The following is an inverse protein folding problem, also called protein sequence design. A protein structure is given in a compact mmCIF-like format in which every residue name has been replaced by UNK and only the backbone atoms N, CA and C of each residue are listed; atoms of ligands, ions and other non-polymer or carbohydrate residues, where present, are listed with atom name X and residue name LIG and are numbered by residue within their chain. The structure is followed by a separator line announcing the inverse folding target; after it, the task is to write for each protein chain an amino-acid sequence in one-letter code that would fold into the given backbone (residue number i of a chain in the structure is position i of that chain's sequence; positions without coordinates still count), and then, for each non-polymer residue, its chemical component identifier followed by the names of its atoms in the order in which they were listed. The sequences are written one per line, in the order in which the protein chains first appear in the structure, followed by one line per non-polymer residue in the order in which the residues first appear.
data_IF_867919674060
#
_entry.id   IF_867919674060
#
_cell.length_a   1.000
_cell.length_b   1.000
_cell.length_c   1.000
_cell.angle_alpha   90.00
_cell.angle_beta   90.00
_cell.angle_gamma   90.00
#
_symmetry.space_group_name_H-M   'P 1'
#
loop_
_entity.id
_entity.type
_entity.pdbx_description
1 polymer ?
#
# COMPACT_ATOMS: atom_id res chain seq x y z
N UNK A 1 57.03 -87.30 39.04
CA UNK A 1 56.14 -86.29 38.05
C UNK A 1 55.08 -86.20 37.95
N UNK A 2 54.61 -85.16 38.69
CA UNK A 2 52.89 -85.25 38.69
C UNK A 2 52.50 -83.86 39.44
N UNK A 3 52.32 -82.41 39.45
CA UNK A 3 51.88 -81.42 40.22
C UNK A 3 50.46 -81.70 40.35
N UNK A 4 50.18 -81.67 41.86
CA UNK A 4 48.64 -81.68 42.13
C UNK A 4 48.46 -80.32 42.22
N UNK A 5 47.46 -79.59 41.11
CA UNK A 5 46.19 -78.79 40.68
C UNK A 5 45.55 -78.15 41.71
N UNK A 6 46.06 -77.32 42.54
CA UNK A 6 45.45 -76.77 43.59
C UNK A 6 43.95 -76.17 42.92
N UNK A 7 42.95 -76.92 43.37
CA UNK A 7 42.10 -76.43 42.79
C UNK A 7 41.23 -75.17 43.33
N UNK A 8 40.48 -74.09 42.22
CA UNK A 8 39.92 -72.70 42.41
C UNK A 8 38.61 -73.73 43.03
N UNK A 9 38.49 -72.54 44.34
CA UNK A 9 37.17 -72.74 45.07
C UNK A 9 35.93 -72.23 44.81
N UNK A 10 35.06 -73.06 44.95
CA UNK A 10 33.52 -73.04 44.00
C UNK A 10 33.36 -71.43 45.04
N UNK A 11 33.45 -70.99 46.08
CA UNK A 11 32.68 -70.09 46.81
C UNK A 11 33.04 -68.38 46.28
N UNK A 12 34.21 -68.13 45.66
CA UNK A 12 34.68 -67.21 45.04
C UNK A 12 33.44 -66.69 43.40
N UNK A 13 33.31 -68.26 42.58
CA UNK A 13 32.36 -67.82 41.62
C UNK A 13 31.15 -67.31 41.78
N UNK A 14 30.29 -68.23 43.01
CA UNK A 14 28.81 -67.94 43.71
C UNK A 14 28.40 -66.24 44.16
N UNK A 15 29.71 -65.76 44.91
CA UNK A 15 29.69 -64.62 45.14
C UNK A 15 29.65 -63.43 43.80
N UNK A 16 30.33 -63.66 42.48
CA UNK A 16 30.67 -63.00 41.58
C UNK A 16 29.32 -62.98 40.65
N UNK A 17 28.27 -64.37 40.42
CA UNK A 17 27.42 -64.66 39.94
C UNK A 17 26.30 -63.79 41.06
N UNK A 18 26.23 -63.76 42.61
CA UNK A 18 24.86 -62.80 42.94
C UNK A 18 25.88 -61.65 42.72
N UNK A 19 26.50 -60.84 42.45
CA UNK A 19 27.16 -59.51 42.53
C UNK A 19 26.56 -58.90 41.34
N UNK A 20 26.78 -59.70 40.24
CA UNK A 20 26.68 -59.85 38.70
C UNK A 20 25.18 -59.72 38.48
N UNK A 21 24.46 -60.75 39.00
CA UNK A 21 22.74 -60.62 39.47
C UNK A 21 22.78 -59.03 39.54
N UNK A 22 23.01 -58.67 40.74
CA UNK A 22 22.43 -57.41 41.63
C UNK A 22 22.72 -56.45 40.83
N UNK A 23 24.09 -56.44 40.04
CA UNK A 23 24.19 -55.04 39.07
C UNK A 23 23.13 -55.57 37.84
N UNK A 24 22.91 -56.35 37.10
CA UNK A 24 22.07 -56.56 36.21
C UNK A 24 20.79 -56.02 36.51
N UNK A 25 20.23 -56.45 38.26
CA UNK A 25 18.87 -55.80 38.19
C UNK A 25 19.02 -54.28 38.35
N UNK A 26 19.98 -54.05 38.52
CA UNK A 26 19.99 -52.22 38.86
C UNK A 26 19.88 -51.68 37.14
N UNK A 27 20.90 -52.19 36.29
CA UNK A 27 20.42 -51.91 35.01
C UNK A 27 19.46 -51.97 34.70
N UNK A 28 18.63 -53.40 34.85
CA UNK A 28 17.40 -53.24 34.29
C UNK A 28 16.40 -52.13 34.85
N UNK A 29 16.54 -51.59 36.29
CA UNK A 29 15.78 -50.57 37.08
C UNK A 29 16.36 -49.65 36.38
N UNK A 30 17.24 -49.24 36.64
CA UNK A 30 17.75 -48.06 35.62
C UNK A 30 17.20 -47.47 33.97
N UNK A 31 17.36 -48.79 33.14
CA UNK A 31 16.49 -48.60 31.85
C UNK A 31 15.73 -48.52 32.23
N UNK A 32 14.42 -49.34 32.94
CA UNK A 32 13.00 -48.96 33.28
C UNK A 32 12.63 -47.54 33.80
N UNK A 33 13.38 -46.90 34.63
CA UNK A 33 13.60 -45.51 35.44
C UNK A 33 13.66 -44.42 33.64
N UNK A 34 14.73 -44.94 33.26
CA UNK A 34 15.22 -43.40 31.59
C UNK A 34 14.06 -44.06 30.63
N UNK A 35 13.48 -45.32 30.70
CA UNK A 35 12.17 -45.36 29.67
C UNK A 35 11.19 -44.24 30.28
N UNK A 36 10.74 -44.54 31.50
CA UNK A 36 9.74 -43.70 32.56
C UNK A 36 9.59 -42.28 31.88
N UNK A 37 11.55 -41.69 32.16
CA UNK A 37 11.50 -40.52 31.79
C UNK A 37 11.30 -39.48 30.33
N UNK A 38 11.86 -40.75 29.66
CA UNK A 38 11.06 -40.36 28.40
C UNK A 38 10.78 -40.53 27.25
N UNK A 39 9.17 -40.80 28.00
CA UNK A 39 8.37 -41.08 27.92
C UNK A 39 7.65 -39.58 28.17
N UNK A 40 7.80 -39.00 29.74
CA UNK A 40 7.12 -38.25 30.12
C UNK A 40 8.01 -37.35 29.74
N UNK A 41 8.98 -37.08 29.21
CA UNK A 41 9.55 -35.52 28.16
C UNK A 41 9.06 -35.85 26.65
N UNK A 42 8.80 -36.94 26.21
CA UNK A 42 8.12 -37.04 24.96
C UNK A 42 6.50 -36.42 24.97
N UNK A 43 5.73 -37.15 26.17
CA UNK A 43 4.62 -36.23 26.60
C UNK A 43 4.23 -34.98 26.90
N UNK A 44 5.42 -34.61 27.41
CA UNK A 44 5.71 -33.12 27.29
C UNK A 44 5.51 -32.22 25.80
N UNK A 45 6.49 -32.71 25.23
CA UNK A 45 7.16 -32.29 24.10
C UNK A 45 5.61 -32.07 22.96
N UNK A 46 5.00 -32.87 23.08
CA UNK A 46 4.01 -33.27 22.21
C UNK A 46 2.38 -32.41 22.96
N UNK A 47 2.33 -31.93 24.64
CA UNK A 47 1.50 -31.31 24.98
C UNK A 47 1.97 -29.84 24.42
N UNK A 48 3.02 -29.63 23.94
CA UNK A 48 3.76 -28.16 23.85
C UNK A 48 3.53 -27.83 22.23
N UNK A 49 3.83 -28.55 22.03
CA UNK A 49 3.61 -28.85 20.27
C UNK A 49 2.08 -28.57 19.70
N UNK A 50 0.82 -29.48 20.83
CA UNK A 50 -0.62 -29.18 20.46
C UNK A 50 -0.81 -27.76 21.13
N UNK A 51 -0.42 -27.23 22.36
CA UNK A 51 -1.08 -26.33 22.69
C UNK A 51 0.02 -24.79 21.87
N UNK A 52 0.88 -25.07 21.05
CA UNK A 52 1.53 -24.25 20.17
C UNK A 52 0.55 -24.13 18.74
N UNK A 53 0.37 -25.02 18.21
CA UNK A 53 -0.33 -25.20 17.29
C UNK A 53 -2.17 -24.62 17.56
N UNK A 54 -2.91 -25.00 18.53
CA UNK A 54 -3.82 -24.20 19.31
C UNK A 54 -3.46 -22.73 19.01
N UNK A 55 -2.59 -22.11 19.34
CA UNK A 55 -2.45 -20.92 19.75
C UNK A 55 -2.15 -20.23 18.23
N UNK A 56 -1.30 -20.65 17.62
CA UNK A 56 -1.12 -20.28 16.37
C UNK A 56 -2.29 -20.43 15.10
N UNK A 57 -3.34 -21.22 15.42
CA UNK A 57 -4.49 -21.13 14.72
C UNK A 57 -5.16 -20.39 15.45
N UNK A 58 -5.15 -19.96 16.54
CA UNK A 58 -6.48 -19.01 17.16
C UNK A 58 -5.70 -17.47 17.01
N UNK A 59 -4.43 -17.39 16.61
CA UNK A 59 -3.80 -16.00 16.36
C UNK A 59 -3.76 -15.64 15.17
N UNK A 60 -4.10 -17.01 14.25
CA UNK A 60 -4.52 -16.60 12.61
C UNK A 60 -6.18 -16.01 12.10
N UNK A 61 -6.99 -17.10 13.10
CA UNK A 61 -8.02 -16.96 12.86
C UNK A 61 -8.43 -15.36 13.38
N UNK A 62 -7.82 -14.71 14.41
CA UNK A 62 -8.14 -13.69 14.82
C UNK A 62 -7.89 -12.20 14.17
N UNK A 63 -6.54 -12.80 13.54
CA UNK A 63 -6.01 -11.93 12.55
C UNK A 63 -6.79 -11.74 11.27
N UNK A 64 -7.58 -12.89 10.39
CA UNK A 64 -8.26 -13.02 9.59
C UNK A 64 -10.05 -12.87 9.78
N UNK A 65 -9.89 -12.61 11.36
CA UNK A 65 -11.77 -11.61 11.14
C UNK A 65 -10.90 -10.67 11.41
N UNK A 66 -10.28 -10.16 12.02
CA UNK A 66 -9.74 -8.47 11.88
C UNK A 66 -9.64 -7.92 10.59
N UNK A 67 -8.82 -8.76 9.88
CA UNK A 67 -8.80 -8.18 7.97
C UNK A 67 -9.72 -8.25 7.36
N UNK A 68 -10.98 -9.06 7.90
CA UNK A 68 -12.16 -9.03 7.77
C UNK A 68 -13.31 -7.48 8.25
N UNK A 69 -12.67 -7.40 9.16
CA UNK A 69 -13.40 -6.04 10.06
C UNK A 69 -13.14 -5.13 9.21
N UNK A 70 -11.46 -4.92 8.83
CA UNK A 70 -11.37 -3.45 8.30
C UNK A 70 -11.70 -3.38 7.14
N UNK A 71 -11.78 -4.27 6.07
CA UNK A 71 -12.41 -4.65 5.02
C UNK A 71 -14.04 -4.17 5.00
N UNK A 72 -14.77 -4.50 5.65
CA UNK A 72 -16.04 -4.18 6.41
C UNK A 72 -15.93 -2.51 6.79
N UNK A 73 -15.12 -2.03 7.49
CA UNK A 73 -15.14 -0.38 7.59
C UNK A 73 -14.76 0.43 6.03
N UNK A 74 -13.67 -0.38 5.52
CA UNK A 74 -13.75 0.38 4.31
C UNK A 74 -14.69 0.30 3.28
N UNK A 75 -15.52 -0.54 3.27
CA UNK A 75 -16.86 -0.56 2.32
C UNK A 75 -17.63 0.00 3.12
N UNK A 76 -18.07 0.31 4.15
CA UNK A 76 -18.93 1.07 5.14
C UNK A 76 -18.44 2.61 5.06
N UNK A 77 -17.03 3.16 5.28
CA UNK A 77 -16.66 4.34 5.16
C UNK A 77 -16.67 4.94 3.63
N UNK A 78 -16.64 4.48 2.66
CA UNK A 78 -16.92 4.57 1.35
C UNK A 78 -18.41 4.81 0.96
N UNK A 79 -19.32 4.03 1.48
CA UNK A 79 -20.79 3.95 1.63
C UNK A 79 -21.25 5.19 2.07
N UNK A 80 -20.66 5.55 3.41
CA UNK A 80 -20.87 6.57 4.26
C UNK A 80 -20.68 8.13 3.78
N UNK A 81 -19.09 8.10 3.04
CA UNK A 81 -19.24 9.07 2.16
C UNK A 81 -20.21 9.23 0.87
N UNK A 82 -20.24 7.99 0.18
CA UNK A 82 -20.77 8.28 -1.42
C UNK A 82 -22.69 9.41 -0.86
N UNK A 83 -22.95 8.57 0.90
CA UNK A 83 -24.27 9.43 0.65
C UNK A 83 -24.67 10.70 1.40
N UNK A 84 -22.78 11.37 2.08
CA UNK A 84 -22.74 12.59 2.65
C UNK A 84 -22.38 13.78 1.39
N UNK A 85 -21.39 13.29 0.77
CA UNK A 85 -21.03 13.97 -0.61
C UNK A 85 -21.58 14.59 -1.53
N UNK A 86 -21.57 16.17 -1.56
CA UNK A 86 -22.64 16.82 -2.13
C UNK A 86 -22.23 16.85 -3.50
N UNK A 87 -23.74 15.91 -4.59
CA UNK A 87 -23.76 15.91 -5.41
C UNK A 87 -23.82 17.48 -6.27
N UNK A 88 -22.56 17.60 -7.52
CA UNK A 88 -22.86 18.66 -8.65
C UNK A 88 -23.06 18.48 -9.62
N UNK A 89 -23.90 19.37 -10.34
CA UNK A 89 -24.45 19.19 -11.27
C UNK A 89 -23.33 18.93 -12.57
N UNK A 90 -23.40 17.39 -13.12
CA UNK A 90 -21.87 17.03 -14.17
C UNK A 90 -22.97 18.25 -15.57
N UNK A 91 -22.66 19.47 -16.19
CA UNK A 91 -23.42 19.65 -17.44
C UNK A 91 -22.09 19.06 -18.44
N UNK A 92 -23.29 18.20 -20.16
CA UNK A 92 -22.52 17.60 -20.78
C UNK A 92 -21.41 18.82 -21.55
N UNK A 93 -20.27 18.45 -21.42
CA UNK A 93 -19.18 19.12 -22.34
C UNK A 93 -19.20 18.48 -23.51
N UNK A 94 -20.26 19.26 -23.88
CA UNK A 94 -20.39 19.09 -26.19
C UNK A 94 -19.82 19.81 -26.71
N UNK A 95 -19.52 19.01 -27.75
CA UNK A 95 -18.73 19.98 -29.00
C UNK A 95 -18.79 21.72 -29.36
N UNK A 96 -19.79 22.21 -28.86
CA UNK A 96 -20.22 23.57 -28.48
C UNK A 96 -19.73 24.11 -27.64
N UNK A 97 -19.96 23.36 -26.17
CA UNK A 97 -19.28 23.76 -24.96
C UNK A 97 -17.57 24.00 -25.29
N UNK A 98 -17.13 23.10 -25.52
CA UNK A 98 -15.30 23.07 -26.20
C UNK A 98 -15.37 24.43 -27.01
N UNK A 99 -15.86 24.67 -27.85
CA UNK A 99 -15.75 26.06 -29.23
C UNK A 99 -15.73 26.78 -28.08
N UNK A 100 -16.87 27.22 -27.38
CA UNK A 100 -17.04 28.41 -26.27
C UNK A 100 -15.85 28.61 -25.55
N UNK A 101 -15.90 27.05 -24.81
CA UNK A 101 -14.27 27.57 -23.78
C UNK A 101 -13.02 27.74 -24.50
N UNK A 102 -12.33 27.59 -25.78
CA UNK A 102 -11.88 27.99 -27.00
C UNK A 102 -11.60 29.41 -27.15
N UNK A 103 -12.84 29.74 -27.30
CA UNK A 103 -13.04 31.19 -27.23
C UNK A 103 -12.59 32.11 -25.74
N UNK A 104 -13.52 31.80 -25.36
CA UNK A 104 -13.23 32.50 -23.88
C UNK A 104 -11.89 32.44 -23.41
N UNK A 105 -10.93 31.37 -23.44
CA UNK A 105 -9.82 31.25 -23.02
C UNK A 105 -8.58 32.48 -24.43
N UNK A 106 -9.59 32.78 -25.52
CA UNK A 106 -8.52 33.82 -25.90
C UNK A 106 -9.18 35.47 -25.75
N UNK A 107 -10.21 35.47 -25.07
CA UNK A 107 -10.77 36.58 -24.38
C UNK A 107 -9.96 37.46 -23.34
N UNK A 108 -8.70 37.16 -22.95
CA UNK A 108 -8.02 38.00 -22.02
C UNK A 108 -7.91 37.58 -20.62
N UNK A 109 -7.88 37.67 -19.44
CA UNK A 109 -7.74 37.07 -18.15
C UNK A 109 -9.59 36.78 -17.94
N UNK A 110 -10.56 37.96 -18.24
CA UNK A 110 -11.61 37.64 -17.69
C UNK A 110 -12.44 36.56 -18.30
N UNK A 111 -11.99 36.54 -19.78
CA UNK A 111 -12.38 35.35 -20.48
C UNK A 111 -11.97 34.05 -19.61
N UNK A 112 -10.72 34.17 -19.36
CA UNK A 112 -9.85 32.83 -18.73
C UNK A 112 -10.61 32.43 -17.29
N UNK A 113 -10.95 33.63 -17.16
CA UNK A 113 -11.70 33.34 -15.47
C UNK A 113 -12.94 32.63 -15.30
N UNK A 114 -14.02 32.93 -16.85
CA UNK A 114 -14.93 32.87 -16.92
C UNK A 114 -14.90 30.76 -17.66
N UNK A 115 -13.59 30.50 -18.08
CA UNK A 115 -13.40 28.99 -18.16
C UNK A 115 -13.09 28.07 -17.31
N UNK A 116 -12.45 28.99 -15.99
CA UNK A 116 -12.47 28.24 -14.88
C UNK A 116 -13.67 27.96 -13.99
N UNK A 117 -14.52 29.62 -13.41
CA UNK A 117 -15.14 28.96 -12.94
C UNK A 117 -15.91 28.05 -13.73
N UNK A 118 -16.24 27.97 -15.12
CA UNK A 118 -17.44 27.22 -15.92
C UNK A 118 -17.03 25.78 -15.78
N UNK A 119 -15.69 24.83 -15.67
CA UNK A 119 -15.05 23.92 -15.32
C UNK A 119 -15.45 23.30 -14.08
N UNK A 120 -15.89 24.53 -13.15
CA UNK A 120 -15.78 24.23 -11.77
C UNK A 120 -15.09 23.23 -11.06
N UNK A 121 -13.67 23.52 -11.39
CA UNK A 121 -12.20 22.80 -10.56
C UNK A 121 -12.22 24.01 -9.73
N UNK A 122 -12.28 25.07 -9.59
CA UNK A 122 -11.79 25.99 -8.63
C UNK A 122 -12.26 25.96 -7.55
N UNK A 123 -11.83 25.77 -5.76
CA UNK A 123 -12.01 25.55 -4.64
C UNK A 123 -12.02 27.25 -4.09
N UNK A 124 -13.16 28.34 -4.66
CA UNK A 124 -13.87 29.30 -3.85
C UNK A 124 -13.99 29.03 -2.29
N UNK A 125 -14.17 30.30 -1.73
CA UNK A 125 -15.03 30.48 -0.82
C UNK A 125 -16.90 30.21 -1.47
N UNK A 126 -17.02 30.16 -2.44
CA UNK A 126 -18.52 30.22 -2.58
C UNK A 126 -18.99 31.34 -2.97
N UNK A 127 -18.70 32.64 -2.51
CA UNK A 127 -19.00 33.73 -3.56
C UNK A 127 -18.48 33.70 -4.58
N UNK A 128 -19.27 33.88 -5.88
CA UNK A 128 -19.17 33.04 -7.42
C UNK A 128 -18.63 34.82 -8.11
N UNK A 129 -18.55 36.42 -7.27
CA UNK A 129 -17.99 36.80 -7.77
C UNK A 129 -16.60 37.82 -7.32
N UNK A 130 -16.23 36.85 -5.88
CA UNK A 130 -15.23 36.88 -5.17
C UNK A 130 -14.23 36.00 -6.04
N UNK A 131 -14.55 34.63 -5.78
CA UNK A 131 -13.72 33.98 -6.90
C UNK A 131 -13.54 34.05 -7.96
N UNK A 132 -14.77 34.00 -8.87
CA UNK A 132 -14.02 35.41 -10.10
C UNK A 132 -13.21 36.15 -10.55
N UNK A 133 -12.71 37.09 -9.34
CA UNK A 133 -11.86 38.34 -9.28
C UNK A 133 -10.60 36.84 -8.85
N UNK A 134 -10.55 36.28 -7.66
CA UNK A 134 -9.63 35.03 -7.81
C UNK A 134 -8.91 34.50 -9.13
N UNK A 135 -10.16 34.12 -9.73
CA UNK A 135 -9.58 33.42 -11.11
C UNK A 135 -9.22 34.36 -12.11
N UNK A 136 -9.57 35.40 -12.43
CA UNK A 136 -9.32 36.46 -13.44
C UNK A 136 -7.80 37.04 -12.62
N UNK A 137 -7.48 36.75 -11.37
CA UNK A 137 -6.28 37.57 -10.49
C UNK A 137 -5.10 36.34 -11.45
N UNK A 138 -5.19 35.24 -11.32
CA UNK A 138 -5.19 34.15 -11.57
C UNK A 138 -4.46 33.89 -13.02
N UNK A 139 -5.72 34.20 -13.97
CA UNK A 139 -5.43 34.12 -15.40
C UNK A 139 -4.46 35.53 -15.84
N UNK A 140 -4.65 36.04 -14.97
CA UNK A 140 -3.33 37.93 -14.85
C UNK A 140 -1.71 37.25 -14.88
N UNK A 141 -1.46 36.30 -14.21
CA UNK A 141 -0.36 36.24 -13.42
C UNK A 141 -0.30 34.70 -14.72
N UNK A 142 -0.80 34.67 -15.18
CA UNK A 142 -0.19 33.51 -16.51
C UNK A 142 1.14 32.19 -15.87
N UNK A 143 1.65 32.27 -16.56
CA UNK A 143 2.71 30.99 -16.96
C UNK A 143 3.94 31.13 -15.90
N UNK A 144 3.37 31.25 -14.58
CA UNK A 144 4.28 31.68 -13.28
C UNK A 144 4.44 30.66 -11.96
N UNK A 145 5.64 30.04 -12.39
CA UNK A 145 5.63 29.18 -11.24
C UNK A 145 5.77 28.60 -10.01
N UNK A 146 6.02 29.90 -9.38
CA UNK A 146 5.78 30.54 -8.17
C UNK A 146 3.86 30.71 -7.72
N UNK A 147 3.10 30.60 -8.81
CA UNK A 147 1.89 31.10 -8.73
C UNK A 147 1.14 29.57 -8.77
N UNK A 148 0.45 29.15 -7.38
CA UNK A 148 -0.56 27.77 -6.87
C UNK A 148 -1.90 28.57 -7.67
N UNK A 149 -2.51 28.01 -8.81
CA UNK A 149 -4.33 27.97 -8.29
C UNK A 149 -4.97 27.28 -7.39
N UNK A 150 -5.57 27.71 -6.72
CA UNK A 150 -6.72 27.00 -6.07
C UNK A 150 -7.49 25.66 -6.28
N UNK A 151 -7.05 24.51 -7.02
CA UNK A 151 -7.68 23.79 -7.37
C UNK A 151 -6.51 22.42 -7.41
N UNK A 152 -6.99 21.04 -7.79
CA UNK A 152 -6.20 20.05 -7.65
C UNK A 152 -4.98 19.99 -8.97
N UNK A 153 -4.28 21.12 -9.05
CA UNK A 153 -3.45 21.74 -10.48
C UNK A 153 -1.99 21.98 -9.94
N UNK A 154 -1.14 21.91 -9.93
CA UNK A 154 0.38 21.96 -9.47
C UNK A 154 0.91 22.54 -10.68
N UNK A 155 0.63 24.06 -11.15
CA UNK A 155 1.58 25.11 -11.90
C UNK A 155 3.05 24.88 -12.27
N UNK A 156 3.56 24.42 -11.36
CA UNK A 156 4.71 24.42 -11.56
C UNK A 156 5.42 22.72 -11.62
N UNK A 157 4.90 22.21 -11.23
CA UNK A 157 4.78 20.88 -12.34
C UNK A 157 4.53 20.63 -13.90
N UNK A 158 3.19 21.25 -13.48
CA UNK A 158 2.66 21.16 -15.26
C UNK A 158 3.57 22.26 -16.62
N UNK A 159 4.18 23.08 -16.04
CA UNK A 159 4.94 23.79 -16.80
C UNK A 159 6.43 23.09 -17.03
N UNK A 160 6.97 22.21 -15.66
CA UNK A 160 8.23 21.60 -16.08
C UNK A 160 7.96 20.56 -16.80
N UNK A 161 7.07 19.73 -16.35
CA UNK A 161 6.85 18.75 -17.45
C UNK A 161 6.20 19.48 -18.91
N UNK A 162 5.18 20.27 -19.52
CA UNK A 162 5.51 21.10 -20.42
C UNK A 162 5.75 22.16 -21.58
N UNK A 163 7.33 22.67 -21.24
CA UNK A 163 7.68 23.32 -22.11
C UNK A 163 7.04 23.97 -22.99
N UNK A 164 6.27 23.48 -23.80
CA UNK A 164 5.01 24.26 -24.50
C UNK A 164 4.00 25.13 -24.56
N UNK A 165 4.01 24.84 -23.09
CA UNK A 165 2.74 25.36 -22.40
C UNK A 165 3.52 27.19 -21.24
N UNK A 166 4.90 26.60 -21.41
CA UNK A 166 5.70 27.57 -21.07
C UNK A 166 5.57 28.69 -22.32
N UNK A 167 5.97 28.37 -23.10
CA UNK A 167 6.19 29.14 -24.47
C UNK A 167 4.67 30.00 -24.35
N UNK A 168 3.34 29.38 -24.62
CA UNK A 168 2.56 29.87 -24.86
C UNK A 168 1.83 31.11 -23.82
N UNK A 169 2.26 31.69 -23.01
CA UNK A 169 1.54 32.83 -21.71
C UNK A 169 0.22 32.72 -21.68
N UNK A 170 -0.12 31.65 -21.51
CA UNK A 170 -1.38 30.89 -21.20
C UNK A 170 -0.97 30.74 -19.94
N UNK A 171 -2.38 30.75 -18.75
CA UNK A 171 -2.49 30.43 -17.81
C UNK A 171 -2.49 28.81 -17.49
N UNK A 172 -1.67 27.80 -17.29
CA UNK A 172 -1.66 26.74 -17.47
C UNK A 172 -3.03 26.06 -17.16
N UNK A 173 -3.68 26.33 -15.63
CA UNK A 173 -4.69 25.14 -15.64
C UNK A 173 -6.00 25.75 -16.67
N UNK A 174 -5.68 26.70 -17.52
CA UNK A 174 -6.72 26.96 -18.67
C UNK A 174 -6.40 25.99 -19.63
N UNK A 175 -5.06 26.35 -19.99
CA UNK A 175 -4.60 25.60 -21.08
C UNK A 175 -4.95 24.22 -20.89
N UNK A 176 -4.74 23.62 -19.76
CA UNK A 176 -5.40 22.07 -19.17
C UNK A 176 -7.06 21.67 -19.49
N UNK A 177 -7.37 22.96 -18.66
CA UNK A 177 -8.99 22.81 -19.28
C UNK A 177 -9.75 22.54 -20.23
N UNK A 178 -8.85 23.26 -21.92
CA UNK A 178 -9.39 23.70 -23.11
C UNK A 178 -8.66 22.67 -23.95
N UNK A 179 -7.52 22.24 -23.32
CA UNK A 179 -6.94 21.15 -24.32
C UNK A 179 -5.75 20.03 -23.66
N UNK A 180 -4.70 20.38 -22.32
CA UNK A 180 -4.39 19.67 -21.70
C UNK A 180 -4.81 17.94 -21.34
N UNK A 181 -6.05 18.49 -20.87
CA UNK A 181 -6.80 17.20 -20.20
C UNK A 181 -7.71 16.42 -21.37
N UNK A 182 -8.00 16.95 -22.12
CA UNK A 182 -8.46 16.23 -23.29
C UNK A 182 -6.95 15.51 -24.09
N UNK A 183 -5.44 16.07 -24.28
CA UNK A 183 -4.91 15.12 -24.91
C UNK A 183 -4.11 14.23 -23.83
N UNK A 184 -4.49 13.91 -22.23
CA UNK A 184 -4.23 12.85 -21.47
C UNK A 184 -3.24 13.62 -20.79
N UNK A 185 -2.69 15.01 -20.86
CA UNK A 185 -1.46 15.55 -19.88
C UNK A 185 -1.58 15.72 -18.46
N UNK A 186 -1.03 15.22 -17.68
CA UNK A 186 -1.03 15.10 -15.91
C UNK A 186 -1.25 16.35 -15.12
N UNK A 187 -1.94 16.72 -15.10
CA UNK A 187 -2.36 18.19 -13.82
C UNK A 187 -1.48 18.73 -12.92
N UNK A 188 -0.48 17.00 -12.61
CA UNK A 188 0.00 17.17 -11.14
C UNK A 188 0.39 15.44 -10.89
N UNK A 189 1.51 15.41 -10.22
CA UNK A 189 1.87 13.86 -9.64
C UNK A 189 1.19 13.26 -9.25
N UNK A 190 -0.01 13.69 -8.26
CA UNK A 190 -0.53 12.81 -7.60
C UNK A 190 -1.56 12.91 -8.09
N UNK A 191 -2.22 13.19 -9.99
CA UNK A 191 -3.16 12.78 -10.45
C UNK A 191 -3.09 11.79 -11.87
N UNK A 192 -3.88 10.53 -11.92
CA UNK A 192 -3.26 10.08 -13.34
C UNK A 192 -3.89 9.51 -14.01
N UNK A 193 -4.17 10.39 -15.62
CA UNK A 193 -5.00 10.90 -16.29
C UNK A 193 -5.75 9.65 -17.26
N UNK A 194 -4.64 8.93 -17.55
CA UNK A 194 -4.59 8.12 -18.12
C UNK A 194 -5.30 6.80 -17.53
N UNK A 195 -4.89 5.99 -16.23
CA UNK A 195 -5.48 5.31 -15.69
C UNK A 195 -6.84 5.13 -14.83
N UNK A 196 -6.91 7.03 -14.66
CA UNK A 196 -8.58 7.44 -14.21
C UNK A 196 -9.19 6.73 -15.22
N UNK A 197 -8.99 7.69 -16.20
CA UNK A 197 -9.99 7.54 -17.57
C UNK A 197 -10.22 6.07 -18.20
N UNK A 198 -9.22 5.10 -18.33
CA UNK A 198 -9.55 3.50 -18.45
C UNK A 198 -10.10 2.75 -17.76
N UNK A 199 -10.64 2.92 -16.40
CA UNK A 199 -11.51 2.92 -15.10
C UNK A 199 -12.69 3.67 -15.77
N UNK A 200 -12.69 4.91 -15.87
CA UNK A 200 -14.28 5.58 -16.12
C UNK A 200 -14.41 5.92 -17.46
N UNK A 201 -13.88 5.86 -18.52
CA UNK A 201 -14.30 5.57 -19.77
C UNK A 201 -15.65 6.01 -20.63
N UNK A 202 -16.61 4.87 -19.85
CA UNK A 202 -17.73 4.95 -19.98
C UNK A 202 -18.71 6.31 -19.42
N UNK A 203 -18.07 6.95 -18.37
CA UNK A 203 -18.87 8.23 -17.49
C UNK A 203 -18.44 9.29 -18.29
N UNK A 204 -16.67 9.49 -18.91
CA UNK A 204 -15.90 10.47 -19.23
C UNK A 204 -16.47 10.56 -21.15
N UNK A 205 -16.75 9.41 -21.64
CA UNK A 205 -17.87 9.70 -23.06
C UNK A 205 -19.27 9.97 -23.01
N UNK A 206 -19.91 9.60 -21.85
CA UNK A 206 -21.42 10.20 -21.46
C UNK A 206 -20.78 11.83 -21.04
N UNK A 207 -20.53 12.43 -20.24
CA UNK A 207 -20.62 13.54 -19.83
C UNK A 207 -19.34 14.50 -20.76
N UNK A 208 -18.53 14.09 -21.26
CA UNK A 208 -17.07 14.55 -22.27
C UNK A 208 -16.63 15.88 -22.08
N UNK A 209 -16.08 15.29 -20.11
CA UNK A 209 -15.77 15.78 -19.49
C UNK A 209 -13.74 15.55 -19.65
N UNK A 210 -12.49 16.23 -19.12
CA UNK A 210 -11.94 16.06 -19.21
C UNK A 210 -11.23 15.19 -17.36
N UNK A 211 -10.74 14.16 -17.22
CA UNK A 211 -10.27 13.70 -16.02
C UNK A 211 -10.48 14.17 -15.09
N UNK A 212 -9.73 15.24 -15.22
CA UNK A 212 -9.77 15.79 -13.90
C UNK A 212 -10.85 16.93 -13.53
N UNK A 213 -11.63 16.79 -14.75
CA UNK A 213 -12.85 17.70 -14.38
C UNK A 213 -14.31 16.64 -13.97
N UNK A 214 -13.87 15.43 -14.44
CA UNK A 214 -14.38 14.39 -14.22
C UNK A 214 -14.34 14.54 -12.26
N UNK A 215 -13.29 14.01 -12.04
CA UNK A 215 -12.98 13.60 -10.77
C UNK A 215 -13.47 14.35 -9.54
N UNK A 216 -13.08 16.12 -10.25
CA UNK A 216 -13.56 17.12 -9.38
C UNK A 216 -15.09 17.17 -9.18
N UNK A 217 -16.30 16.88 -10.13
CA UNK A 217 -17.18 16.87 -10.07
C UNK A 217 -18.51 15.68 -9.50
N UNK A 218 -17.87 14.59 -9.85
CA UNK A 218 -18.09 13.27 -9.60
C UNK A 218 -17.63 12.51 -9.31
N UNK A 219 -16.31 12.15 -9.75
CA UNK A 219 -15.45 11.00 -9.30
C UNK A 219 -15.22 10.73 -7.69
N UNK A 220 -15.06 11.79 -6.85
CA UNK A 220 -14.63 12.03 -5.63
C UNK A 220 -15.83 11.63 -4.88
N UNK A 221 -16.71 12.12 -5.11
CA UNK A 221 -18.14 11.96 -4.06
C UNK A 221 -18.44 10.31 -4.85
N UNK A 222 -17.80 9.79 -5.72
CA UNK A 222 -18.53 8.34 -5.97
C UNK A 222 -17.44 7.75 -5.62
N UNK A 223 -16.32 8.28 -5.18
CA UNK A 223 -15.30 7.25 -4.33
C UNK A 223 -14.29 6.75 -5.27
N UNK A 224 -14.69 7.40 -6.51
CA UNK A 224 -13.02 6.82 -7.58
C UNK A 224 -11.55 7.30 -6.67
N UNK A 225 -10.92 6.39 -6.92
CA UNK A 225 -9.51 7.17 -6.54
C UNK A 225 -8.48 8.12 -7.91
N UNK A 226 -7.96 8.63 -7.59
CA UNK A 226 -7.09 9.47 -8.35
C UNK A 226 -5.95 9.08 -9.12
N UNK A 227 -5.37 8.48 -8.06
CA UNK A 227 -4.34 7.87 -8.74
C UNK A 227 -4.04 6.25 -8.10
N UNK A 228 -3.27 5.46 -8.83
CA UNK A 228 -2.78 3.97 -8.10
C UNK A 228 -2.61 3.88 -6.50
N UNK A 229 -2.00 5.08 -6.16
CA UNK A 229 -1.34 5.11 -4.74
C UNK A 229 -2.00 5.89 -4.13
N UNK A 230 -3.19 6.21 -4.25
CA UNK A 230 -4.31 7.33 -3.43
C UNK A 230 -5.65 6.24 -3.65
N UNK A 231 -5.60 5.79 -2.34
CA UNK A 231 -6.69 4.80 -2.66
C UNK A 231 -8.17 5.44 -1.39
N UNK A 232 -8.76 5.73 -1.97
CA UNK A 232 -9.92 6.74 -1.05
C UNK A 232 -10.60 5.68 -0.02
N UNK A 233 -10.67 4.27 -0.16
CA UNK A 233 -11.70 3.74 0.73
C UNK A 233 -10.46 3.62 1.73
N UNK A 234 -9.57 3.10 1.51
CA UNK A 234 -8.25 3.20 2.49
C UNK A 234 -7.99 4.54 3.10
N UNK A 235 -8.19 5.23 2.57
CA UNK A 235 -7.89 6.96 3.08
C UNK A 235 -9.28 7.25 3.99
N UNK A 236 -10.50 6.91 3.83
CA UNK A 236 -11.19 7.25 4.58
C UNK A 236 -11.33 6.20 5.64
N UNK A 237 -11.43 4.62 5.75
CA UNK A 237 -11.40 4.23 6.53
C UNK A 237 -10.18 4.38 7.91
N UNK A 238 -9.33 5.42 7.72
CA UNK A 238 -8.72 5.79 8.83
C UNK A 238 -9.28 6.49 9.81
N UNK A 239 -10.97 6.96 9.83
CA UNK A 239 -11.55 7.85 10.83
C UNK A 239 -11.63 9.37 10.40
N UNK A 240 -11.37 9.39 8.89
CA UNK A 240 -11.08 11.43 8.67
C UNK A 240 -12.66 11.68 8.07
N UNK A 241 -12.74 12.51 9.09
CA UNK A 241 -14.15 13.55 8.65
C UNK A 241 -14.43 14.29 8.03
N UNK A 242 -14.66 14.20 6.70
CA UNK A 242 -15.04 15.32 5.77
C UNK A 242 -16.05 16.36 5.83
N UNK A 243 -15.74 17.67 4.94
CA UNK A 243 -16.96 18.30 4.96
C UNK A 243 -17.73 17.88 3.82
N UNK A 244 -18.87 17.92 3.26
CA UNK A 244 -19.77 17.23 1.58
C UNK A 244 -18.83 17.94 0.78
N UNK A 245 -18.37 19.14 1.16
CA UNK A 245 -18.18 20.04 -0.28
C UNK A 245 -16.68 20.12 -0.75
N UNK A 246 -15.38 18.90 0.48
CA UNK A 246 -14.48 18.36 0.18
C UNK A 246 -14.59 17.30 -0.15
N UNK A 247 -12.69 16.68 -0.42
CA UNK A 247 -12.59 15.63 -0.68
C UNK A 247 -11.25 14.82 -0.89
N UNK A 248 -11.47 13.35 -0.78
CA UNK A 248 -10.67 12.67 -0.10
C UNK A 248 -9.09 13.32 -0.32
N UNK A 249 -8.79 13.47 -1.73
CA UNK A 249 -7.38 13.65 -1.97
C UNK A 249 -6.76 15.25 -1.43
N UNK A 250 -7.97 16.76 -1.67
CA UNK A 250 -7.45 17.73 -1.52
C UNK A 250 -7.09 17.43 0.66
N UNK A 251 -8.10 17.01 1.29
CA UNK A 251 -7.76 16.53 2.33
C UNK A 251 -6.60 16.46 2.88
N UNK A 252 -6.10 15.33 2.49
CA UNK A 252 -5.17 14.89 1.98
C UNK A 252 -3.93 15.34 1.81
N UNK A 253 -3.41 16.47 0.82
CA UNK A 253 -2.60 17.20 0.60
C UNK A 253 -3.07 18.46 1.47
N UNK A 254 -4.12 18.79 1.68
CA UNK A 254 -3.69 19.65 3.28
C UNK A 254 -3.49 19.45 4.44
N UNK A 255 -4.19 18.51 5.43
CA UNK A 255 -3.88 18.14 6.39
C UNK A 255 -3.68 16.67 6.91
N UNK A 256 -4.19 15.40 6.00
CA UNK A 256 -4.31 13.98 6.17
C UNK A 256 -2.81 13.62 6.73
N UNK A 257 -1.48 14.63 5.36
CA UNK A 257 -0.28 13.53 5.59
C UNK A 257 0.55 14.41 6.70
N UNK A 258 -0.25 15.22 7.60
CA UNK A 258 0.23 15.95 8.82
C UNK A 258 -0.08 15.01 10.02
N UNK A 259 -1.32 14.52 9.60
CA UNK A 259 -1.73 13.52 10.71
C UNK A 259 -0.80 12.22 10.62
N UNK A 260 -0.31 11.77 9.75
CA UNK A 260 0.54 10.64 9.31
C UNK A 260 -0.12 9.48 8.49
N UNK A 261 -1.51 9.87 7.70
CA UNK A 261 -2.63 9.68 7.54
C UNK A 261 -2.05 8.27 6.36
N UNK A 262 -2.36 7.46 5.81
CA UNK A 262 -1.61 6.75 5.07
C UNK A 262 -2.71 6.53 3.41
N UNK A 263 -2.07 6.97 2.24
CA UNK A 263 -2.90 7.40 1.03
C UNK A 263 -3.45 5.91 0.43
N UNK A 264 -2.68 5.04 0.79
CA UNK A 264 -2.97 3.45 0.35
C UNK A 264 -2.21 2.24 0.71
N UNK A 265 -2.50 0.98 0.90
CA UNK A 265 -2.11 -0.47 1.31
C UNK A 265 -0.58 -0.02 1.58
N UNK A 266 -0.18 0.13 0.43
CA UNK A 266 1.37 0.22 0.01
C UNK A 266 2.21 1.56 0.46
N UNK A 267 1.86 2.61 1.03
CA UNK A 267 2.39 3.48 1.28
C UNK A 267 2.65 3.67 3.15
N UNK A 268 3.38 3.69 3.47
CA UNK A 268 3.33 3.82 4.54
C UNK A 268 3.96 5.20 5.19
N UNK A 269 3.11 6.18 5.43
CA UNK A 269 4.09 7.66 5.81
C UNK A 269 4.97 7.56 6.78
N UNK A 270 5.04 6.58 7.96
CA UNK A 270 6.12 6.92 8.80
C UNK A 270 7.33 6.12 8.51
N UNK A 271 7.11 4.99 7.78
CA UNK A 271 8.15 4.54 6.99
C UNK A 271 8.87 5.25 6.11
N UNK A 272 8.33 5.71 5.35
CA UNK A 272 9.04 6.89 4.66
C UNK A 272 9.75 7.74 5.13
N UNK A 273 8.43 8.99 5.58
CA UNK A 273 9.23 9.85 6.41
C UNK A 273 10.55 9.59 7.44
N UNK A 274 11.25 8.75 8.23
CA UNK A 274 12.08 7.87 8.86
C UNK A 274 13.27 7.99 7.82
N UNK A 275 13.26 7.27 6.47
CA UNK A 275 13.81 7.27 5.25
C UNK A 275 14.35 8.52 4.89
N UNK A 276 13.44 9.74 4.38
CA UNK A 276 13.50 11.02 4.15
C UNK A 276 14.39 12.06 5.09
N UNK A 277 13.79 11.77 6.54
CA UNK A 277 14.23 12.82 7.39
C UNK A 277 15.76 12.34 7.66
N UNK A 278 15.96 11.24 7.79
CA UNK A 278 17.93 10.50 7.99
C UNK A 278 17.98 11.25 6.78
N UNK A 279 17.77 11.52 5.61
CA UNK A 279 18.40 12.19 4.15
C UNK A 279 18.07 14.00 4.15
N UNK A 280 17.41 14.55 4.39
CA UNK A 280 16.92 15.82 4.22
C UNK A 280 16.49 16.34 5.58
N UNK A 281 17.30 17.79 5.53
CA UNK A 281 17.47 18.67 6.92
C UNK A 281 16.14 19.83 7.08
N UNK A 282 15.22 19.25 6.10
CA UNK A 282 13.79 20.03 5.87
C UNK A 282 12.60 19.33 5.77
N UNK A 283 11.56 19.88 6.09
CA UNK A 283 10.06 19.00 5.88
C UNK A 283 9.64 18.73 5.02
N UNK A 284 9.47 17.63 4.33
CA UNK A 284 9.66 17.21 2.97
C UNK A 284 7.78 16.90 2.13
N UNK A 285 7.28 18.51 2.43
CA UNK A 285 5.86 18.00 2.26
C UNK A 285 5.03 17.25 2.70
N UNK A 286 4.21 16.83 1.42
CA UNK A 286 2.76 15.80 1.54
C UNK A 286 3.77 14.55 1.04
N UNK A 287 4.18 13.04 2.00
CA UNK A 287 5.40 12.16 1.80
C UNK A 287 4.96 11.60 0.49
N UNK A 288 3.56 11.59 -0.07
CA UNK A 288 2.80 10.90 -1.12
C UNK A 288 3.64 11.72 -2.38
N UNK A 289 3.72 12.99 -2.63
CA UNK A 289 4.56 14.32 -3.47
C UNK A 289 5.60 13.82 -3.44
N UNK A 290 6.40 13.77 -1.92
CA UNK A 290 7.48 13.85 -2.60
C UNK A 290 8.42 12.79 -3.39
N UNK A 291 7.67 11.59 -2.95
CA UNK A 291 7.73 10.43 -3.60
C UNK A 291 7.67 9.62 -5.10
N UNK A 292 6.38 10.36 -5.42
CA UNK A 292 6.10 10.91 -6.55
C UNK A 292 6.88 11.47 -7.32
N UNK A 293 7.21 12.67 -7.07
CA UNK A 293 8.27 13.48 -7.56
C UNK A 293 10.01 13.61 -7.33
N UNK A 294 10.24 13.01 -6.58
CA UNK A 294 11.85 12.63 -6.14
C UNK A 294 12.08 11.54 -5.66
N UNK A 295 11.16 10.97 -4.56
CA UNK A 295 11.67 10.00 -3.74
C UNK A 295 12.01 8.32 -4.45
N UNK A 296 11.62 8.06 -5.45
CA UNK A 296 11.42 6.26 -5.90
C UNK A 296 12.91 6.93 -6.77
N UNK A 297 13.32 8.02 -7.29
CA UNK A 297 14.58 8.24 -8.25
C UNK A 297 15.62 8.45 -7.38
N UNK A 298 15.43 8.34 -5.98
CA UNK A 298 16.74 8.65 -4.60
C UNK A 298 16.79 7.00 -4.30
N UNK A 299 15.84 5.97 -4.57
CA UNK A 299 15.63 4.73 -3.92
C UNK A 299 14.59 4.95 -2.81
N UNK A 300 14.38 5.63 -2.19
CA UNK A 300 13.44 5.54 -0.96
C UNK A 300 12.21 4.56 -1.23
N UNK A 301 12.48 3.79 -0.09
CA UNK A 301 10.84 2.62 -0.87
C UNK A 301 10.04 3.32 0.35
N UNK A 302 8.55 3.49 -0.55
CA UNK A 302 7.34 3.68 0.54
C UNK A 302 6.61 3.15 0.68
N UNK A 303 7.15 1.73 1.30
CA UNK A 303 6.81 0.82 1.97
C UNK A 303 7.50 -0.55 2.69
N UNK A 304 8.02 -1.16 3.65
CA UNK A 304 9.13 -2.39 4.29
C UNK A 304 8.86 -3.32 3.33
N UNK A 305 7.97 -4.30 2.65
CA UNK A 305 7.14 -4.86 1.40
C UNK A 305 7.58 -3.83 -0.28
N UNK A 306 7.73 -3.10 -0.11
CA UNK A 306 8.75 -2.50 -1.56
C UNK A 306 9.64 -2.38 -1.85
N UNK A 307 10.72 -2.60 -2.36
CA UNK A 307 12.21 -2.17 -2.30
C UNK A 307 11.80 -1.10 -4.07
N UNK A 308 11.88 0.12 -3.93
CA UNK A 308 11.71 0.43 -4.82
C UNK A 308 13.18 0.81 -5.74
N UNK A 309 14.60 0.32 -5.39
CA UNK A 309 15.84 0.63 -5.44
C UNK A 309 15.91 -1.11 -6.42
N UNK A 310 15.96 -2.28 -5.41
CA UNK A 310 16.17 -3.74 -5.52
C UNK A 310 14.53 -3.16 -6.85
N UNK A 311 14.02 -3.19 -7.02
CA UNK A 311 13.07 -3.15 -8.13
C UNK A 311 13.20 -2.79 -9.72
N UNK A 312 14.22 -1.60 -9.32
CA UNK A 312 14.76 -0.64 -10.85
C UNK A 312 15.78 -1.30 -11.35
N UNK A 313 16.39 -1.70 -10.13
CA UNK A 313 18.07 -2.89 -10.40
C UNK A 313 17.79 -4.38 -11.08
N UNK A 314 16.42 -4.60 -10.51
CA UNK A 314 15.81 -5.98 -11.07
C UNK A 314 14.84 -6.06 -12.43
N UNK A 315 14.42 -5.16 -12.66
CA UNK A 315 13.61 -5.25 -13.94
C UNK A 315 14.32 -3.57 -14.87
N UNK A 316 14.94 -3.92 -15.65
CA UNK A 316 15.41 -3.22 -16.62
C UNK A 316 14.53 -2.22 -17.33
N UNK A 317 13.05 -2.93 -18.13
CA UNK A 317 12.69 -1.96 -18.38
C UNK A 317 11.52 -0.82 -17.44
N UNK A 318 11.67 -1.40 -16.24
CA UNK A 318 11.10 0.04 -15.23
C UNK A 318 12.37 1.59 -15.49
N UNK A 319 13.64 0.76 -14.90
CA UNK A 319 14.48 1.87 -15.29
C UNK A 319 15.18 2.36 -16.61
N UNK A 320 14.66 1.80 -17.90
CA UNK A 320 14.78 2.38 -19.41
C UNK A 320 13.51 3.60 -19.23
N UNK A 321 12.26 3.12 -18.86
CA UNK A 321 10.79 3.88 -19.05
C UNK A 321 11.15 5.14 -18.16
N UNK A 322 11.60 5.13 -17.01
CA UNK A 322 11.70 6.27 -16.52
C UNK A 322 10.89 6.33 -15.47
N UNK A 323 10.07 5.40 -15.59
CA UNK A 323 8.82 5.60 -14.45
C UNK A 323 8.38 5.34 -12.87
N UNK A 324 7.49 5.47 -12.37
CA UNK A 324 8.01 5.45 -10.98
C UNK A 324 7.77 3.52 -10.50
N UNK A 325 8.38 3.11 -10.06
CA UNK A 325 8.34 1.30 -9.92
C UNK A 325 7.46 0.99 -9.45
N UNK A 326 7.26 2.28 -7.85
CA UNK A 326 5.74 1.16 -7.58
C UNK A 326 4.26 1.61 -8.40
N UNK A 327 4.14 2.87 -9.02
CA UNK A 327 3.20 3.18 -9.76
C UNK A 327 3.65 1.68 -11.20
N UNK A 328 4.28 1.05 -11.71
CA UNK A 328 4.71 0.45 -11.89
C UNK A 328 4.30 -1.13 -11.90
N UNK A 329 4.67 -1.55 -10.73
CA UNK A 329 4.19 -2.74 -9.85
C UNK A 329 3.08 -2.81 -9.74
N UNK A 330 2.02 -1.57 -9.44
CA UNK A 330 0.40 -1.55 -9.43
C UNK A 330 -0.50 -1.73 -10.57
N UNK A 331 0.32 -1.60 -12.03
CA UNK A 331 -0.36 -1.27 -12.80
C UNK A 331 0.11 -2.79 -14.08
N UNK A 332 1.34 -3.27 -13.65
CA UNK A 332 1.16 -4.36 -14.16
C UNK A 332 0.46 -5.80 -13.91
N UNK A 333 0.37 -6.17 -15.02
CA UNK A 333 -0.97 -7.56 -14.80
C UNK A 333 -0.14 -8.49 -13.98
N UNK A 334 -1.03 -8.97 -13.04
CA UNK A 334 -0.55 -10.20 -11.80
C UNK A 334 -0.10 -11.06 -12.54
N UNK A 335 -0.10 -11.32 -13.72
CA UNK A 335 -0.10 -12.97 -14.38
C UNK A 335 1.87 -12.54 -14.75
N UNK A 336 2.04 -11.60 -14.34
CA UNK A 336 3.76 -11.53 -14.38
C UNK A 336 4.48 -11.76 -13.56
N UNK A 337 3.59 -12.11 -12.38
CA UNK A 337 4.52 -12.29 -11.38
C UNK A 337 5.56 -11.06 -10.41
N UNK A 338 5.93 -10.29 -10.70
CA UNK A 338 6.56 -9.37 -10.86
C UNK A 338 7.06 -9.20 -9.53
N UNK A 339 8.03 -9.62 -8.51
CA UNK A 339 8.86 -9.37 -7.16
C UNK A 339 8.50 -7.97 -6.91
N UNK A 340 8.05 -6.96 -5.55
CA UNK A 340 8.47 -6.52 -5.50
C UNK A 340 9.75 -5.96 -4.37
N UNK A 341 10.11 -6.76 -3.94
CA UNK A 341 11.51 -7.03 -3.23
C UNK A 341 11.53 -8.32 -2.71
N UNK A 342 13.28 -8.45 -2.55
CA UNK A 342 13.77 -9.70 -2.43
C UNK A 342 12.60 -10.72 -1.68
N UNK A 343 11.85 -9.99 -1.12
CA UNK A 343 11.05 -10.84 0.31
C UNK A 343 9.62 -11.81 -0.06
N UNK A 344 9.04 -11.00 -1.10
CA UNK A 344 7.88 -11.20 -1.91
C UNK A 344 7.48 -12.11 -2.79
N UNK A 345 7.55 -13.82 -2.69
CA UNK A 345 7.60 -14.06 -3.97
C UNK A 345 5.77 -14.15 -4.38
N UNK A 346 5.60 -13.04 -5.20
CA UNK A 346 4.47 -13.16 -6.17
C UNK A 346 4.09 -14.48 -6.42
N UNK A 347 4.54 -15.54 -7.37
CA UNK A 347 4.15 -16.26 -7.79
C UNK A 347 3.98 -17.55 -6.79
N UNK A 348 4.72 -17.64 -5.74
CA UNK A 348 4.62 -18.35 -4.76
C UNK A 348 2.90 -18.16 -3.68
N UNK A 349 3.20 -16.88 -3.74
CA UNK A 349 1.50 -16.40 -2.94
C UNK A 349 0.70 -16.69 -3.78
N UNK A 350 0.46 -16.74 -4.83
CA UNK A 350 -0.52 -16.59 -5.54
C UNK A 350 -1.22 -18.67 -5.97
N UNK A 351 -0.03 -18.97 -5.39
CA UNK A 351 -0.38 -20.95 -5.95
C UNK A 351 -0.48 -21.00 -4.26
N UNK A 352 -0.39 -20.53 -2.99
CA UNK A 352 -0.30 -20.62 -1.79
C UNK A 352 -1.78 -20.12 -1.62
N UNK A 353 -2.18 -18.68 -2.33
CA UNK A 353 -3.81 -18.58 -2.35
C UNK A 353 -5.22 -19.16 -2.89
N UNK A 354 -4.39 -19.86 -4.15
CA UNK A 354 -5.57 -20.47 -4.60
C UNK A 354 -6.34 -20.41 -5.46
N UNK A 355 -7.44 -20.32 -5.73
CA UNK A 355 -9.03 -20.06 -6.33
C UNK A 355 -9.56 -18.71 -5.69
N UNK A 356 -9.22 -18.87 -4.08
CA UNK A 356 -9.84 -18.02 -3.00
C UNK A 356 -9.57 -16.48 -3.55
N UNK A 357 -8.72 -15.95 -4.04
CA UNK A 357 -7.97 -15.06 -4.77
C UNK A 357 -9.31 -14.12 -5.42
N UNK A 358 -8.81 -12.61 -4.57
CA UNK A 358 -9.61 -11.87 -5.82
C UNK A 358 -9.37 -11.45 -7.13
N UNK A 359 -10.19 -11.15 -7.88
CA UNK A 359 -9.39 -11.04 -9.63
C UNK A 359 -9.28 -9.46 -9.60
N UNK A 360 -8.61 -9.65 -10.25
CA UNK A 360 -7.68 -7.88 -10.76
C UNK A 360 -7.05 -7.23 -9.80
N UNK A 361 -7.01 -8.00 -8.18
CA UNK A 361 -6.69 -7.62 -7.62
C UNK A 361 -4.91 -7.55 -7.28
N UNK A 362 -3.79 -6.66 -7.45
CA UNK A 362 -2.56 -6.67 -6.93
C UNK A 362 -2.03 -7.67 -5.91
N UNK A 363 -1.31 -8.65 -6.16
CA UNK A 363 -0.75 -9.68 -5.15
C UNK A 363 -0.25 -9.08 -3.68
N UNK A 364 0.40 -7.83 -3.71
CA UNK A 364 1.13 -7.91 -2.61
C UNK A 364 -0.05 -6.62 -2.03
N UNK A 365 -1.01 -5.97 -2.75
CA UNK A 365 -1.96 -5.54 -2.13
C UNK A 365 -2.51 -6.29 -1.31
N UNK A 366 -3.74 -7.91 -1.92
CA UNK A 366 -3.72 -8.84 -1.23
C UNK A 366 -3.64 -9.27 -0.57
N UNK A 367 -2.53 -9.58 -0.17
CA UNK A 367 -1.60 -9.87 0.66
C UNK A 367 -2.04 -9.26 2.22
N UNK A 368 -1.68 -7.70 1.96
CA UNK A 368 -1.45 -6.54 3.14
C UNK A 368 -3.01 -6.84 3.40
N UNK A 369 -4.17 -6.79 2.93
CA UNK A 369 -5.24 -6.97 2.73
C UNK A 369 -6.22 -8.30 3.46
N UNK A 370 -5.30 -8.59 4.16
CA UNK A 370 -6.01 -10.07 5.06
C UNK A 370 -5.53 -11.39 4.05
N UNK A 371 -5.07 -11.51 3.14
CA UNK A 371 -4.92 -12.62 2.42
C UNK A 371 -3.93 -13.33 2.67
N UNK A 372 -2.75 -12.44 3.81
CA UNK A 372 -1.60 -13.08 4.13
C UNK A 372 -2.03 -14.29 5.51
N UNK A 373 -3.55 -14.19 5.83
CA UNK A 373 -3.92 -14.77 7.23
C UNK A 373 -4.65 -15.97 6.55
N UNK A 374 -5.11 -15.77 4.94
CA UNK A 374 -6.11 -17.23 4.56
C UNK A 374 -5.02 -17.85 3.84
N UNK A 375 -3.64 -17.33 3.33
CA UNK A 375 -3.05 -18.10 2.79
C UNK A 375 -1.66 -18.82 3.60
N UNK A 376 -1.48 -19.95 4.24
CA UNK A 376 -0.84 -20.44 4.81
C UNK A 376 0.69 -20.62 4.63
N UNK A 377 1.27 -20.78 5.43
CA UNK A 377 2.94 -20.97 5.14
C UNK A 377 3.93 -20.01 3.85
N UNK A 378 3.46 -19.37 3.85
CA UNK A 378 4.06 -18.03 2.82
C UNK A 378 5.34 -17.02 3.22
N UNK A 379 6.27 -17.42 2.45
CA UNK A 379 7.52 -16.28 3.54
C UNK A 379 9.12 -17.05 3.47
N UNK A 380 9.95 -16.46 3.72
CA UNK A 380 11.28 -17.14 3.67
C UNK A 380 11.28 -17.95 4.94
N UNK A 381 11.78 -19.14 5.72
CA UNK A 381 11.96 -20.05 5.96
C UNK A 381 10.48 -20.00 7.09
N UNK A 382 9.50 -20.14 6.29
CA UNK A 382 8.04 -20.25 6.62
C UNK A 382 7.25 -21.30 7.42
N UNK A 383 7.48 -21.50 8.89
CA UNK A 383 5.84 -21.57 9.04
C UNK A 383 5.50 -20.08 9.88
N UNK A 384 4.71 -19.71 8.80
CA UNK A 384 3.93 -18.34 10.00
C UNK A 384 3.38 -18.40 11.18
N UNK A 385 2.76 -19.83 10.97
CA UNK A 385 2.68 -19.92 12.25
C UNK A 385 2.85 -20.14 13.57
N UNK A 386 4.44 -20.23 13.69
CA UNK A 386 5.40 -20.69 14.34
C UNK A 386 6.26 -19.24 14.91
N UNK A 387 6.19 -18.27 13.65
CA UNK A 387 6.82 -16.84 13.41
C UNK A 387 5.56 -16.16 15.20
N UNK A 388 4.14 -16.24 14.36
CA UNK A 388 3.12 -15.27 15.38
C UNK A 388 3.06 -16.07 16.88
N UNK A 389 3.36 -17.52 16.96
CA UNK A 389 3.69 -18.13 18.08
C UNK A 389 4.34 -17.59 18.86
N UNK A 390 5.38 -17.05 18.52
CA UNK A 390 6.62 -16.44 18.90
C UNK A 390 6.05 -15.10 19.65
N UNK A 391 5.61 -14.32 18.45
CA UNK A 391 5.24 -12.69 18.15
C UNK A 391 3.61 -12.60 18.62
N UNK A 392 2.55 -13.12 19.46
CA UNK A 392 1.52 -12.80 19.64
C UNK A 392 0.81 -11.66 19.12
N UNK A 393 1.31 -10.39 19.52
CA UNK A 393 1.12 -9.27 19.60
C UNK A 393 1.19 -8.90 18.20
N UNK A 394 1.81 -9.37 17.25
CA UNK A 394 1.64 -9.04 15.88
C UNK A 394 0.35 -9.48 15.34
N UNK A 395 -0.41 -10.43 15.55
CA UNK A 395 -2.22 -10.58 15.11
C UNK A 395 -3.14 -9.28 16.05
N UNK A 396 -2.42 -8.78 17.13
CA UNK A 396 -3.62 -7.58 17.08
C UNK A 396 -3.30 -6.06 16.40
N UNK A 397 -1.97 -6.03 16.42
CA UNK A 397 -1.17 -4.73 15.39
C UNK A 397 -2.03 -5.20 14.15
N UNK A 398 -2.36 -6.29 13.22
CA UNK A 398 -2.74 -6.29 11.69
C UNK A 398 -1.40 -6.37 11.27
N UNK A 399 0.02 -6.37 11.68
CA UNK A 399 1.27 -6.58 11.03
C UNK A 399 1.55 -8.03 10.46
N UNK A 400 1.85 -8.07 9.27
CA UNK A 400 1.80 -9.44 8.72
C UNK A 400 3.58 -9.93 9.04
N UNK A 401 3.72 -11.45 9.25
CA UNK A 401 5.06 -11.68 9.36
C UNK A 401 5.73 -11.26 8.37
N UNK A 402 5.86 -11.52 7.39
CA UNK A 402 6.33 -10.79 6.12
C UNK A 402 7.23 -9.41 6.26
N UNK A 403 6.09 -8.62 6.65
CA UNK A 403 5.66 -7.05 6.65
C UNK A 403 7.01 -6.63 7.93
N UNK A 404 6.98 -7.51 9.42
CA UNK A 404 7.63 -7.51 10.37
C UNK A 404 8.73 -7.67 10.17
N UNK A 405 8.90 -9.05 9.57
CA UNK A 405 10.63 -8.98 9.23
C UNK A 405 11.57 -8.17 8.30
N UNK A 406 10.69 -7.15 7.27
CA UNK A 406 10.72 -6.84 6.35
C UNK A 406 11.58 -5.59 7.20
N UNK A 407 10.60 -4.74 7.72
CA UNK A 407 10.89 -3.92 8.85
C UNK A 407 12.17 -3.98 9.91
N UNK A 408 12.21 -5.09 10.55
CA UNK A 408 13.69 -5.48 10.95
C UNK A 408 14.88 -5.77 10.57
N UNK A 409 14.66 -6.77 9.19
CA UNK A 409 15.91 -6.94 8.42
C UNK A 409 16.54 -5.76 7.75
N UNK A 410 15.96 -4.22 8.14
CA UNK A 410 16.60 -3.38 7.40
C UNK A 410 17.50 -2.28 8.80
N UNK A 411 16.89 -3.20 9.30
CA UNK A 411 17.86 -1.95 10.55
C UNK A 411 18.99 -2.20 11.79
#
# INVERSE_FOLDING_TARGET
MTPAAAGVQPDGAAAILAERGRTLERVQALAREHAGLRRVAHDAQLREALTRTELSLALFEAAAGRAEAEARLRAQALSAWRRLARVRPSRRHNRPSKALDRFLARLGSLGQALVIARSGVWRGEGRALHDLRHMAAYARRGARSDVAPAALFSQAAYLSAYPDVAAARVAPLVHYLVRGGFEGRAPASFFQPAWYASRHAHALAATGLSPLEHYVRAGAREGASPHPLFDVGHYLAQGVELAPDDDPLSHYLREGWRRGLSPGPLFDPAWYAAQVGARVGSEPGPPLLHYLDQGWRDGVSPHPLFDARWYRETYPDVEAAGVDPLTHYLLEPPEHFRRPGPWFDAEAYATARGEDRPAGLNLLIDYLLGGAWKARDFGPGSSAAVYLARRPELARTGVTPLEHWARQGRA
#
